data_IF_961561704621
#
_entry.id   IF_961561704621
#
_cell.length_a   1.000
_cell.length_b   1.000
_cell.length_c   1.000
_cell.angle_alpha   90.00
_cell.angle_beta   90.00
_cell.angle_gamma   90.00
#
_symmetry.space_group_name_H-M   'P 1'
#
loop_
_entity.id
_entity.type
_entity.pdbx_description
1 polymer ?
#
# COMPACT_ATOMS: atom_id res chain seq x y z
N UNK A 1 -28.18 33.54 8.48
CA UNK A 1 -26.34 33.19 7.66
C UNK A 1 -26.30 31.58 7.51
N UNK A 2 -26.61 30.89 6.50
CA UNK A 2 -27.06 29.42 6.71
C UNK A 2 -25.86 28.64 7.47
N UNK A 3 -26.44 27.56 7.97
CA UNK A 3 -25.35 26.21 8.38
C UNK A 3 -25.34 25.19 7.43
N UNK A 4 -24.50 24.99 6.50
CA UNK A 4 -24.03 23.69 5.63
C UNK A 4 -23.96 22.90 6.30
N UNK A 5 -24.96 21.79 6.49
CA UNK A 5 -24.86 20.24 6.94
C UNK A 5 -24.17 19.45 5.84
N UNK A 6 -23.43 19.33 5.43
CA UNK A 6 -22.45 18.50 4.21
C UNK A 6 -22.34 16.97 4.98
N UNK A 7 -23.55 16.39 4.37
CA UNK A 7 -24.35 15.35 4.46
C UNK A 7 -23.37 14.34 3.45
N UNK A 8 -22.59 13.64 3.65
CA UNK A 8 -21.84 12.45 3.38
C UNK A 8 -22.72 11.26 3.24
N UNK A 9 -22.85 11.02 1.62
CA UNK A 9 -23.84 9.52 1.22
C UNK A 9 -23.13 8.72 2.15
N UNK A 10 -23.96 7.33 3.01
CA UNK A 10 -23.46 6.44 3.39
C UNK A 10 -23.18 5.54 1.76
N UNK A 11 -22.09 5.38 1.69
CA UNK A 11 -22.18 3.86 0.34
C UNK A 11 -20.72 3.18 1.81
N UNK A 12 -21.74 1.86 1.49
CA UNK A 12 -21.40 0.86 1.91
C UNK A 12 -19.75 0.62 0.77
N UNK A 13 -18.68 -0.04 1.35
CA UNK A 13 -18.11 -0.83 0.71
C UNK A 13 -18.56 -2.03 0.15
N UNK A 14 -18.59 -2.90 -0.59
CA UNK A 14 -19.03 -4.25 -0.93
C UNK A 14 -17.76 -4.78 -0.44
N UNK A 15 -17.52 -5.70 0.39
CA UNK A 15 -17.01 -6.36 1.30
C UNK A 15 -16.22 -7.04 0.49
N UNK A 16 -15.27 -7.69 0.08
CA UNK A 16 -14.75 -8.67 -0.55
C UNK A 16 -14.64 -9.56 0.75
N UNK A 17 -15.10 -10.78 0.26
CA UNK A 17 -15.57 -12.21 0.42
C UNK A 17 -15.34 -12.12 2.14
N UNK A 18 -16.24 -12.28 3.03
CA UNK A 18 -16.84 -12.13 4.32
C UNK A 18 -15.70 -13.52 4.59
N UNK A 19 -14.69 -13.20 5.41
CA UNK A 19 -14.13 -14.77 6.22
C UNK A 19 -14.78 -14.73 7.99
N UNK A 20 -15.68 -15.50 8.22
CA UNK A 20 -16.34 -15.62 9.32
C UNK A 20 -15.03 -15.51 10.43
N UNK A 21 -15.55 -14.35 11.43
CA UNK A 21 -15.69 -14.30 13.13
C UNK A 21 -15.25 -15.32 13.54
N UNK A 22 -14.35 -15.87 14.05
CA UNK A 22 -13.98 -16.83 15.20
C UNK A 22 -14.03 -16.16 16.69
N UNK A 23 -15.13 -16.56 17.34
CA UNK A 23 -15.12 -16.38 18.41
C UNK A 23 -15.17 -17.06 19.54
N UNK A 24 -13.96 -16.67 21.24
CA UNK A 24 -13.37 -17.83 21.91
C UNK A 24 -12.29 -17.04 22.75
N UNK A 25 -13.31 -16.83 23.90
CA UNK A 25 -12.77 -15.81 24.63
C UNK A 25 -11.41 -15.97 25.78
N UNK A 26 -10.22 -15.05 25.70
CA UNK A 26 -9.36 -15.56 26.55
C UNK A 26 -9.72 -14.13 27.59
N UNK A 27 -10.18 -13.67 28.68
CA UNK A 27 -9.53 -12.81 29.73
C UNK A 27 -8.25 -12.87 30.04
N UNK A 28 -7.39 -11.83 30.07
CA UNK A 28 -6.74 -11.71 31.38
C UNK A 28 -7.08 -10.08 32.09
N UNK A 29 -6.22 -10.16 32.98
CA UNK A 29 -6.60 -9.24 34.18
C UNK A 29 -5.97 -7.53 33.87
N UNK A 30 -6.20 -6.83 34.58
CA UNK A 30 -6.46 -5.02 34.29
C UNK A 30 -4.59 -5.10 34.53
N UNK A 31 -4.16 -4.73 33.46
CA UNK A 31 -2.32 -3.97 33.38
C UNK A 31 -2.30 -3.28 33.90
N UNK A 32 -1.69 -2.87 34.66
CA UNK A 32 -1.03 -1.19 35.44
C UNK A 32 -0.44 -0.52 34.56
N UNK A 33 -0.74 1.10 34.37
CA UNK A 33 -0.17 2.04 33.83
C UNK A 33 1.18 1.78 34.34
N UNK A 34 2.18 1.97 32.81
CA UNK A 34 3.43 1.66 33.04
C UNK A 34 4.20 2.12 32.27
N UNK A 35 4.79 3.52 32.35
CA UNK A 35 6.29 4.26 31.14
C UNK A 35 5.95 4.04 30.04
N UNK A 36 5.92 5.38 30.07
CA UNK A 36 5.94 5.96 28.82
C UNK A 36 7.96 5.83 28.73
N UNK A 37 8.20 4.84 27.97
CA UNK A 37 9.46 5.36 27.28
C UNK A 37 9.10 5.86 26.20
N UNK A 38 10.01 7.28 26.56
CA UNK A 38 10.27 7.97 25.40
C UNK A 38 11.43 7.82 24.03
N UNK A 39 10.56 6.90 23.33
CA UNK A 39 11.24 6.57 22.27
C UNK A 39 11.80 7.80 21.24
N UNK A 40 12.20 8.36 21.11
CA UNK A 40 12.76 9.44 20.02
C UNK A 40 12.68 9.02 18.77
N UNK A 41 12.20 9.72 17.93
CA UNK A 41 11.96 9.58 16.13
C UNK A 41 13.12 9.01 15.76
N UNK A 42 14.83 9.36 16.45
CA UNK A 42 15.60 9.55 15.71
C UNK A 42 16.27 8.23 15.88
N UNK A 43 15.27 7.44 16.38
CA UNK A 43 16.19 5.66 16.38
C UNK A 43 15.31 4.98 15.43
N UNK A 44 14.94 4.92 14.56
CA UNK A 44 14.01 4.39 12.92
C UNK A 44 15.30 4.31 12.35
N UNK A 45 15.96 3.10 12.13
CA UNK A 45 16.91 2.75 10.57
C UNK A 45 16.39 1.78 10.11
N UNK A 46 15.45 1.73 8.74
CA UNK A 46 15.47 0.55 7.69
C UNK A 46 16.42 0.61 7.04
N UNK A 47 17.25 -0.54 7.31
CA UNK A 47 18.52 -0.40 6.22
C UNK A 47 19.61 0.29 6.30
N UNK A 48 19.63 0.84 7.37
CA UNK A 48 20.63 2.18 7.85
C UNK A 48 19.90 3.18 7.09
N UNK A 49 18.92 3.51 6.84
CA UNK A 49 18.16 5.23 6.38
C UNK A 49 17.39 5.17 7.35
N UNK A 50 17.47 6.77 7.81
CA UNK A 50 16.74 7.75 8.80
C UNK A 50 15.85 8.72 7.95
N UNK A 51 14.58 8.95 8.06
CA UNK A 51 13.89 10.22 8.10
C UNK A 51 15.33 11.61 8.17
N UNK A 52 14.98 12.13 7.04
CA UNK A 52 16.01 13.37 7.61
C UNK A 52 17.32 13.41 6.94
N UNK A 53 18.25 12.34 7.06
CA UNK A 53 19.14 11.82 5.94
C UNK A 53 19.39 12.70 4.66
N UNK A 54 20.49 13.18 4.38
CA UNK A 54 20.48 13.57 2.50
C UNK A 54 20.66 12.81 2.07
N UNK A 55 20.38 13.24 0.35
CA UNK A 55 20.30 12.29 -0.30
C UNK A 55 21.70 11.81 -0.69
N UNK A 56 22.73 12.93 -0.63
CA UNK A 56 24.41 11.90 -0.24
C UNK A 56 24.28 10.62 0.66
N UNK A 57 24.20 10.91 1.49
CA UNK A 57 24.34 9.87 2.47
C UNK A 57 23.49 8.68 2.10
N UNK A 58 22.29 8.98 1.28
CA UNK A 58 20.82 7.75 0.80
C UNK A 58 22.18 7.26 -0.52
N UNK A 59 22.13 7.57 -0.95
CA UNK A 59 23.26 7.13 -2.54
C UNK A 59 24.14 6.71 -1.73
N UNK A 60 25.22 7.08 -0.73
CA UNK A 60 26.53 6.46 -0.35
C UNK A 60 26.39 5.37 0.43
N UNK A 61 24.42 4.88 0.94
CA UNK A 61 24.38 3.63 1.54
C UNK A 61 23.90 2.75 1.11
N UNK A 62 22.70 3.07 0.06
CA UNK A 62 22.59 2.21 -0.95
C UNK A 62 22.59 1.99 -2.22
N UNK A 63 23.47 3.01 -2.31
CA UNK A 63 23.86 3.39 -4.39
C UNK A 63 22.85 3.98 -4.88
N UNK A 64 22.80 4.50 -6.55
CA UNK A 64 21.75 4.91 -7.30
C UNK A 64 20.42 4.20 -7.14
N UNK A 65 19.13 4.86 -7.20
CA UNK A 65 17.92 3.71 -7.48
C UNK A 65 17.91 3.51 -8.37
N UNK A 66 17.20 2.63 -9.01
CA UNK A 66 16.62 1.86 -9.78
C UNK A 66 15.33 2.95 -10.42
N UNK A 67 14.70 3.91 -10.45
CA UNK A 67 13.83 4.58 -10.57
C UNK A 67 13.31 5.70 -9.55
N UNK A 68 12.82 6.68 -9.74
CA UNK A 68 12.02 7.95 -9.44
C UNK A 68 10.84 8.17 -9.59
N UNK A 69 9.98 7.73 -8.44
CA UNK A 69 8.69 7.78 -8.84
C UNK A 69 7.28 8.67 -7.77
N UNK A 70 7.03 9.31 -8.56
CA UNK A 70 5.90 10.63 -8.13
C UNK A 70 5.03 9.91 -6.79
N UNK A 71 5.04 10.74 -5.47
CA UNK A 71 4.21 10.26 -4.27
C UNK A 71 3.02 11.01 -4.40
N UNK A 72 1.97 10.65 -4.00
CA UNK A 72 0.87 10.81 -3.32
C UNK A 72 0.86 12.53 -2.91
N UNK A 73 2.11 12.46 -1.76
CA UNK A 73 2.53 13.59 -1.29
C UNK A 73 3.78 14.83 -2.15
N UNK A 74 3.83 13.99 -2.96
CA UNK A 74 4.55 15.30 -3.93
C UNK A 74 6.09 15.23 -3.74
N UNK A 75 6.59 14.20 -2.73
CA UNK A 75 8.05 13.64 -3.42
C UNK A 75 8.18 12.95 -4.02
N UNK A 76 9.37 12.54 -4.52
CA UNK A 76 9.94 11.13 -5.19
C UNK A 76 9.92 9.99 -4.38
N UNK A 77 9.41 9.03 -4.71
CA UNK A 77 10.03 7.79 -4.21
C UNK A 77 11.32 6.97 -5.19
N UNK A 78 12.77 7.34 -4.35
CA UNK A 78 13.08 6.28 -4.77
C UNK A 78 13.42 4.70 -4.71
N UNK A 79 13.77 3.95 -5.92
CA UNK A 79 12.82 2.91 -6.08
C UNK A 79 14.19 1.56 -5.54
N UNK A 80 14.29 0.88 -4.94
CA UNK A 80 15.68 0.14 -4.49
C UNK A 80 14.90 -0.93 -4.81
N UNK A 81 14.61 -1.16 -6.43
CA UNK A 81 14.27 -3.35 -6.67
C UNK A 81 15.30 -3.98 -7.34
N UNK A 82 16.39 -3.64 -6.85
CA UNK A 82 17.70 -4.50 -7.94
C UNK A 82 17.65 -5.85 -7.20
N UNK A 83 17.23 -6.17 -5.99
CA UNK A 83 17.01 -6.87 -5.02
C UNK A 83 15.75 -7.07 -4.26
N UNK A 84 14.69 -7.36 -4.44
CA UNK A 84 12.85 -7.30 -4.04
C UNK A 84 13.07 -8.77 -2.46
N UNK A 85 14.01 -8.73 -2.25
CA UNK A 85 14.44 -9.53 -0.86
C UNK A 85 15.03 -8.52 0.17
N UNK A 86 15.53 -7.35 -0.73
CA UNK A 86 15.47 -6.33 0.29
C UNK A 86 15.24 -4.95 0.00
N UNK A 87 13.64 -5.59 -0.93
CA UNK A 87 12.82 -4.10 -1.38
C UNK A 87 12.76 -2.92 -0.40
N UNK A 88 13.17 -1.51 -1.12
CA UNK A 88 12.76 -0.62 0.05
C UNK A 88 12.80 0.30 -0.93
N UNK A 89 11.63 1.42 -0.09
CA UNK A 89 11.45 2.86 -0.99
C UNK A 89 11.42 3.77 -0.14
N UNK A 90 12.08 4.88 -1.07
CA UNK A 90 12.82 5.91 0.27
C UNK A 90 12.49 7.43 -0.63
N UNK A 91 11.28 8.23 0.14
CA UNK A 91 10.78 9.25 0.22
C UNK A 91 11.52 10.52 -0.16
N UNK A 92 12.07 10.78 -1.08
CA UNK A 92 13.18 12.08 -0.69
C UNK A 92 11.92 13.32 -1.23
N UNK A 93 12.70 14.33 -0.83
CA UNK A 93 12.08 15.92 -0.94
C UNK A 93 13.01 16.98 -0.37
N UNK A 94 13.68 17.91 -1.66
CA UNK A 94 14.89 19.10 -1.23
C UNK A 94 15.79 18.29 -0.70
N UNK A 95 16.39 17.29 -1.51
CA UNK A 95 17.61 16.40 -1.00
C UNK A 95 17.40 15.60 -0.08
N UNK A 96 16.74 15.49 1.04
CA UNK A 96 16.49 14.61 2.58
C UNK A 96 15.38 13.65 2.64
N UNK A 97 15.79 12.81 2.76
CA UNK A 97 14.74 12.06 3.10
C UNK A 97 13.69 12.46 4.16
N UNK A 98 12.35 12.10 3.73
CA UNK A 98 11.48 12.39 4.45
C UNK A 98 10.12 11.23 4.20
N UNK A 99 10.58 10.08 3.63
CA UNK A 99 9.38 9.40 4.22
C UNK A 99 9.87 7.23 3.73
N UNK A 100 9.84 6.87 4.14
CA UNK A 100 10.48 5.10 4.17
C UNK A 100 9.36 4.05 4.22
N UNK A 101 9.69 3.05 2.84
CA UNK A 101 8.73 1.49 3.25
C UNK A 101 9.86 0.35 2.61
N UNK A 102 9.53 -0.01 3.29
CA UNK A 102 9.96 -1.62 3.36
C UNK A 102 8.60 -2.56 3.49
N UNK A 103 8.51 -3.94 3.11
CA UNK A 103 8.44 -5.15 3.16
C UNK A 103 9.43 -6.39 3.22
N UNK A 104 10.67 -5.87 3.38
CA UNK A 104 11.65 -7.41 3.78
C UNK A 104 11.72 -7.17 4.83
N UNK A 105 12.70 -8.76 4.89
CA UNK A 105 12.73 -9.09 6.38
C UNK A 105 13.23 -8.89 7.16
N UNK A 106 14.31 -7.96 7.04
CA UNK A 106 15.69 -7.58 7.52
C UNK A 106 15.80 -6.23 8.54
N UNK A 107 14.95 -5.74 8.62
CA UNK A 107 14.50 -4.69 9.33
C UNK A 107 14.19 -4.46 10.53
N UNK A 108 14.72 -3.43 11.32
CA UNK A 108 14.56 -3.38 12.90
C UNK A 108 13.41 -2.02 13.03
N UNK A 109 12.43 -1.82 13.33
CA UNK A 109 12.26 -0.04 13.91
C UNK A 109 12.61 -0.09 14.88
N UNK A 110 11.78 0.98 15.50
CA UNK A 110 12.23 1.50 16.87
C UNK A 110 11.86 0.12 18.09
N UNK A 111 12.16 0.20 19.29
CA UNK A 111 11.65 -0.33 20.32
C UNK A 111 11.96 -2.26 19.82
N UNK A 112 12.36 -2.82 19.07
CA UNK A 112 12.84 -3.81 18.41
C UNK A 112 11.44 -4.71 17.68
N UNK A 113 10.73 -3.62 16.87
CA UNK A 113 9.43 -3.57 16.21
C UNK A 113 10.47 -4.21 14.75
N UNK A 114 9.87 -5.31 14.25
CA UNK A 114 10.09 -5.93 12.89
C UNK A 114 9.12 -6.70 12.49
N UNK A 115 9.66 -7.34 11.43
CA UNK A 115 8.54 -8.32 10.04
C UNK A 115 8.46 -9.30 11.18
N UNK A 116 7.20 -9.96 11.37
CA UNK A 116 6.96 -10.77 11.91
C UNK A 116 6.10 -10.32 13.81
N UNK A 117 6.55 -9.19 13.71
CA UNK A 117 6.35 -8.59 15.61
C UNK A 117 4.54 -9.20 15.15
N UNK A 118 3.81 -9.29 16.60
CA UNK A 118 2.74 -9.26 16.87
C UNK A 118 1.98 -8.04 17.39
N UNK A 119 0.80 -7.34 16.90
CA UNK A 119 0.32 -6.05 17.17
C UNK A 119 0.32 -5.39 18.31
N UNK A 120 0.50 -6.71 19.11
CA UNK A 120 0.16 -6.41 21.14
C UNK A 120 1.42 -5.95 21.24
N UNK A 121 2.74 -6.43 20.47
CA UNK A 121 4.30 -5.85 20.41
C UNK A 121 4.58 -4.49 19.92
N UNK A 122 3.91 -3.87 19.11
CA UNK A 122 3.55 -2.62 18.38
C UNK A 122 2.84 -1.59 19.10
N UNK A 123 1.79 -2.03 19.91
CA UNK A 123 0.92 -1.41 21.03
C UNK A 123 1.94 -0.89 21.95
N UNK A 124 2.58 -1.80 22.36
CA UNK A 124 3.57 -1.65 23.64
C UNK A 124 4.56 -1.18 23.82
N UNK A 125 5.02 -1.14 22.22
CA UNK A 125 6.02 0.36 21.94
C UNK A 125 6.15 1.39 21.67
N UNK A 126 4.90 1.42 20.81
CA UNK A 126 4.26 2.72 19.65
C UNK A 126 3.06 2.84 20.39
N UNK A 127 2.90 2.85 21.43
CA UNK A 127 1.65 3.12 22.19
C UNK A 127 -0.10 2.63 21.18
N UNK A 128 -1.30 3.56 21.85
CA UNK A 128 -2.41 3.00 20.88
C UNK A 128 -2.38 3.76 19.49
N UNK A 129 -2.85 3.13 18.18
CA UNK A 129 -3.13 3.38 17.11
C UNK A 129 -4.00 4.70 16.96
N UNK A 130 -3.62 5.78 15.96
CA UNK A 130 -4.36 6.98 16.12
C UNK A 130 -5.58 6.92 15.42
N UNK A 131 -6.83 7.11 15.81
CA UNK A 131 -7.68 7.22 15.41
C UNK A 131 -8.49 8.18 14.32
N UNK A 132 -7.37 9.33 14.62
CA UNK A 132 -7.59 10.66 13.86
C UNK A 132 -6.34 10.94 13.54
N UNK A 133 -6.15 12.20 12.47
CA UNK A 133 -5.05 13.32 12.48
C UNK A 133 -5.74 14.72 12.61
N UNK A 134 -5.26 14.91 13.17
CA UNK A 134 -5.63 16.81 12.63
C UNK A 134 -4.31 17.39 11.83
N UNK A 135 -4.70 17.93 10.72
CA UNK A 135 -3.73 18.88 9.66
C UNK A 135 -4.76 19.75 9.61
N UNK A 136 -3.72 21.06 9.90
CA UNK A 136 -4.17 22.55 10.26
C UNK A 136 -5.14 22.62 11.02
N UNK A 137 -6.86 23.01 10.27
CA UNK A 137 -7.85 22.72 10.68
C UNK A 137 -9.10 22.08 10.68
N UNK A 138 -8.77 21.11 10.00
CA UNK A 138 -9.16 19.47 9.42
C UNK A 138 -9.35 18.21 10.17
N UNK A 139 -9.60 17.48 11.05
CA UNK A 139 -10.17 16.40 11.84
C UNK A 139 -9.95 15.23 10.26
N UNK A 140 -8.88 14.52 9.97
CA UNK A 140 -9.16 13.75 9.31
C UNK A 140 -9.17 11.93 10.12
N UNK A 141 -10.24 11.57 9.51
CA UNK A 141 -10.62 10.20 10.72
C UNK A 141 -10.43 9.34 9.60
N UNK A 142 -9.23 8.03 10.55
CA UNK A 142 -8.80 7.03 9.92
C UNK A 142 -9.69 5.81 9.88
N UNK A 143 -10.29 5.09 9.02
CA UNK A 143 -11.39 3.72 9.47
C UNK A 143 -10.33 2.45 9.46
N UNK A 144 -11.11 2.17 10.85
CA UNK A 144 -10.50 0.45 10.99
C UNK A 144 -10.76 -0.07 10.32
N UNK A 145 -9.91 -0.44 9.08
CA UNK A 145 -10.23 -0.85 7.81
C UNK A 145 -10.00 -2.96 8.17
N UNK A 146 -10.94 -2.93 9.05
CA UNK A 146 -10.42 -4.57 9.74
C UNK A 146 -9.09 -4.57 10.12
N UNK A 147 -8.62 -4.56 10.96
CA UNK A 147 -7.37 -4.26 11.30
C UNK A 147 -5.79 -4.18 10.46
N UNK A 148 -6.34 -4.04 9.33
CA UNK A 148 -5.15 -4.63 8.33
C UNK A 148 -3.71 -3.44 8.86
N UNK A 149 -3.82 -2.40 8.71
CA UNK A 149 -3.16 -1.87 9.35
C UNK A 149 -3.04 -1.19 10.47
N UNK A 150 -2.25 -0.16 11.40
CA UNK A 150 -2.17 0.69 12.17
C UNK A 150 -1.24 1.87 12.21
N UNK A 151 -1.31 3.16 12.54
CA UNK A 151 -0.79 4.29 12.24
C UNK A 151 -0.81 4.41 13.90
N UNK A 152 0.53 5.13 13.87
CA UNK A 152 1.38 5.67 15.22
C UNK A 152 2.16 6.58 14.92
N UNK A 153 1.93 7.75 16.10
CA UNK A 153 3.23 8.30 16.29
C UNK A 153 4.46 8.03 16.64
N UNK A 154 5.31 8.46 16.16
CA UNK A 154 6.26 7.79 17.06
C UNK A 154 7.85 8.48 16.94
N UNK A 155 7.76 9.52 17.93
CA UNK A 155 9.26 10.87 17.76
C UNK A 155 8.26 11.47 17.03
N UNK A 156 9.06 12.03 15.76
CA UNK A 156 9.04 12.93 14.60
C UNK A 156 8.10 12.62 13.16
N UNK A 157 7.99 10.77 13.72
CA UNK A 157 7.47 10.02 12.18
C UNK A 157 6.10 9.42 12.41
N UNK A 158 5.44 9.99 11.55
CA UNK A 158 4.24 9.04 11.26
C UNK A 158 4.82 7.55 10.73
N UNK A 159 4.18 6.27 11.70
CA UNK A 159 4.43 4.69 11.37
C UNK A 159 2.91 4.19 11.23
N UNK A 160 3.32 3.68 10.01
CA UNK A 160 2.22 2.62 9.50
C UNK A 160 2.57 1.33 9.40
N UNK A 161 2.07 0.48 10.23
CA UNK A 161 2.40 -1.01 10.32
C UNK A 161 1.54 -1.62 9.43
N UNK A 162 1.72 -2.60 8.35
CA UNK A 162 0.70 -3.34 7.95
C UNK A 162 0.50 -4.96 8.98
N UNK A 163 -0.40 -5.48 8.51
CA UNK A 163 -0.51 -6.97 9.24
C UNK A 163 -1.01 -7.77 8.57
N UNK A 164 -0.40 -9.23 8.00
CA UNK A 164 -1.09 -10.39 7.46
C UNK A 164 -2.47 -10.95 8.69
N UNK A 165 -3.24 -10.35 8.38
CA UNK A 165 -4.45 -11.29 9.20
C UNK A 165 -4.97 -12.60 9.11
N UNK A 166 -4.02 -13.31 7.88
CA UNK A 166 -4.05 -14.78 7.85
C UNK A 166 -3.04 -15.46 8.85
N UNK A 167 -2.27 -14.85 8.30
CA UNK A 167 -1.01 -15.21 9.61
C UNK A 167 -0.42 -14.52 10.79
N UNK A 168 -1.58 -14.96 11.47
CA UNK A 168 -1.49 -14.45 13.22
C UNK A 168 -1.41 -13.29 13.03
N UNK A 169 -2.06 -12.13 12.64
CA UNK A 169 -2.06 -10.42 12.54
C UNK A 169 -0.77 -10.23 12.91
N UNK A 170 0.17 -10.83 12.11
CA UNK A 170 2.12 -10.30 12.68
C UNK A 170 2.31 -9.53 11.48
N UNK A 171 3.19 -8.66 11.71
CA UNK A 171 4.01 -6.97 10.79
C UNK A 171 3.98 -7.44 9.48
N UNK A 172 4.17 -7.12 9.02
CA UNK A 172 4.77 -7.84 7.06
C UNK A 172 5.38 -6.47 6.86
N UNK A 173 5.26 -5.40 6.85
CA UNK A 173 5.73 -4.09 6.14
C UNK A 173 5.16 -2.95 7.36
N UNK A 174 6.38 -2.09 6.89
CA UNK A 174 6.39 -0.77 7.10
C UNK A 174 6.50 0.59 6.22
N UNK A 175 5.76 1.86 6.35
CA UNK A 175 5.85 3.01 6.32
C UNK A 175 5.94 3.65 7.42
N UNK A 176 7.48 4.92 6.80
CA UNK A 176 7.37 5.89 7.76
C UNK A 176 7.20 7.15 6.89
N UNK A 177 6.57 8.43 7.96
CA UNK A 177 6.45 9.55 6.93
C UNK A 177 6.93 10.59 7.79
N UNK A 178 7.68 11.08 7.91
CA UNK A 178 8.14 13.28 8.83
C UNK A 178 6.90 13.27 8.51
N UNK A 179 6.51 13.80 10.33
CA UNK A 179 5.55 14.23 10.68
C UNK A 179 5.23 15.93 9.86
N UNK A 180 6.60 16.27 9.54
CA UNK A 180 5.78 17.99 8.80
C UNK A 180 5.37 17.66 7.71
N UNK A 181 5.95 16.37 6.81
CA UNK A 181 5.47 15.93 5.67
C UNK A 181 3.72 16.01 5.66
N UNK A 182 3.56 14.86 6.83
CA UNK A 182 1.92 13.81 6.69
C UNK A 182 1.30 15.46 6.94
N UNK A 183 1.66 16.22 8.17
CA UNK A 183 0.69 17.31 8.69
C UNK A 183 1.06 18.54 7.47
N UNK A 184 1.63 18.80 6.87
CA UNK A 184 1.33 19.54 5.40
C UNK A 184 0.93 18.81 4.55
N UNK A 185 0.54 17.74 4.47
CA UNK A 185 -0.12 16.99 3.07
C UNK A 185 -2.17 17.35 3.69
N UNK A 186 -2.57 17.85 2.14
CA UNK A 186 -4.09 18.23 2.68
C UNK A 186 -4.68 17.26 1.82
N UNK A 187 -6.00 16.28 2.36
CA UNK A 187 -6.38 15.61 1.75
C UNK A 187 -6.13 14.03 2.04
N UNK A 188 -5.84 13.02 1.50
CA UNK A 188 -5.52 11.45 1.44
C UNK A 188 -5.28 11.06 -0.49
N UNK A 189 -5.97 12.29 -1.23
CA UNK A 189 -4.64 11.70 -2.33
C UNK A 189 -4.23 12.93 -2.80
N UNK A 190 -3.65 12.19 -3.90
CA UNK A 190 -2.33 13.10 -4.38
C UNK A 190 -3.06 13.62 -5.48
N UNK A 191 -2.32 14.77 -6.20
CA UNK A 191 -3.24 15.47 -7.44
C UNK A 191 -3.05 14.79 -8.36
N UNK A 192 -3.99 14.11 -9.10
CA UNK A 192 -4.18 13.12 -10.43
C UNK A 192 -2.62 13.87 -11.38
N UNK A 193 -2.46 13.13 -11.70
CA UNK A 193 -1.27 13.31 -13.20
C UNK A 193 -0.82 11.62 -13.96
N UNK A 194 -0.44 12.34 -15.23
CA UNK A 194 0.17 11.10 -15.61
C UNK A 194 1.32 10.25 -15.34
N UNK A 195 2.21 11.44 -14.96
CA UNK A 195 3.29 10.51 -13.91
C UNK A 195 2.64 10.38 -12.86
N UNK A 196 1.96 10.62 -12.01
CA UNK A 196 1.47 10.18 -10.53
C UNK A 196 1.06 8.69 -11.21
N UNK A 197 0.17 8.38 -12.02
CA UNK A 197 -0.44 7.25 -12.64
C UNK A 197 0.53 6.18 -12.70
N UNK A 198 2.15 6.66 -13.12
CA UNK A 198 2.62 5.47 -14.28
C UNK A 198 3.88 5.04 -12.99
N UNK A 199 3.65 6.23 -11.86
CA UNK A 199 4.48 5.92 -10.75
C UNK A 199 3.56 5.04 -10.26
N UNK A 200 2.59 4.56 -9.95
CA UNK A 200 1.80 4.09 -8.90
C UNK A 200 1.92 2.63 -9.33
N UNK A 201 1.60 2.78 -10.96
CA UNK A 201 1.27 1.31 -11.87
C UNK A 201 2.44 0.09 -11.48
N UNK A 202 3.72 1.17 -11.56
CA UNK A 202 5.24 0.07 -11.12
C UNK A 202 5.77 0.40 -9.90
N UNK A 203 4.90 0.78 -8.75
CA UNK A 203 4.96 0.63 -7.87
C UNK A 203 4.33 -1.03 -6.85
N UNK A 204 3.45 -0.82 -7.64
CA UNK A 204 1.98 -2.09 -7.43
C UNK A 204 3.33 -3.17 -8.48
N UNK A 205 3.73 -3.08 -9.08
CA UNK A 205 4.81 -4.32 -9.94
C UNK A 205 5.57 -4.76 -8.97
N UNK A 206 6.23 -3.63 -8.54
CA UNK A 206 7.60 -3.77 -7.54
C UNK A 206 6.91 -4.15 -6.13
N UNK A 207 6.09 -4.29 -5.13
CA UNK A 207 5.44 -3.97 -4.31
C UNK A 207 4.69 -5.78 -4.54
N UNK A 208 4.41 -6.16 -5.69
CA UNK A 208 3.66 -7.85 -6.08
C UNK A 208 5.41 -8.55 -6.12
N UNK A 209 6.16 -8.18 -7.01
CA UNK A 209 7.59 -8.64 -7.19
C UNK A 209 8.16 -9.26 -5.52
N UNK A 210 8.57 -8.28 -5.18
CA UNK A 210 8.68 -7.96 -4.06
C UNK A 210 8.19 -9.25 -2.84
N UNK A 211 7.12 -9.54 -2.23
CA UNK A 211 6.41 -10.85 -2.05
C UNK A 211 6.48 -11.85 -2.56
N UNK A 212 6.46 -11.48 -4.55
CA UNK A 212 7.08 -13.41 -4.76
C UNK A 212 8.32 -13.69 -4.25
N UNK A 213 8.89 -12.60 -4.82
CA UNK A 213 10.11 -13.00 -4.11
C UNK A 213 10.08 -13.93 -2.89
N UNK A 214 9.75 -13.21 -1.77
CA UNK A 214 9.77 -13.42 -0.30
C UNK A 214 9.30 -14.96 -0.60
N UNK A 215 8.16 -15.13 -1.29
CA UNK A 215 7.50 -16.29 -1.08
C UNK A 215 7.92 -17.04 -2.02
N UNK A 216 8.92 -17.19 -2.53
CA UNK A 216 9.70 -18.23 -3.48
C UNK A 216 9.38 -18.39 -4.89
N UNK A 217 8.50 -17.01 -5.25
CA UNK A 217 8.28 -17.14 -6.53
C UNK A 217 8.89 -16.29 -7.36
N UNK A 218 8.71 -16.63 -8.67
CA UNK A 218 9.45 -15.66 -9.30
C UNK A 218 8.83 -14.38 -9.63
N UNK A 219 9.64 -13.31 -10.22
CA UNK A 219 9.02 -12.26 -10.39
C UNK A 219 8.54 -12.47 -11.55
N UNK A 220 7.25 -10.91 -11.93
CA UNK A 220 6.42 -10.48 -12.82
C UNK A 220 7.23 -10.42 -13.45
N UNK A 221 7.63 -10.19 -15.24
CA UNK A 221 7.89 -9.18 -16.25
C UNK A 221 7.01 -7.89 -16.52
N UNK A 222 6.66 -6.89 -16.59
CA UNK A 222 6.08 -5.84 -16.92
C UNK A 222 5.50 -6.34 -18.74
N UNK A 223 4.46 -5.86 -18.86
CA UNK A 223 3.60 -6.21 -19.92
C UNK A 223 3.39 -4.99 -20.40
N UNK A 224 3.36 -4.10 -21.36
CA UNK A 224 2.94 -3.03 -21.67
C UNK A 224 1.37 -3.00 -22.09
N UNK A 225 1.05 -4.31 -22.95
CA UNK A 225 -0.51 -4.16 -24.17
C UNK A 225 -1.29 -4.76 -22.66
N UNK A 226 -1.05 -5.53 -21.99
CA UNK A 226 -1.93 -6.24 -20.61
C UNK A 226 -2.32 -4.69 -19.91
N UNK A 227 -1.13 -3.96 -19.28
CA UNK A 227 -1.16 -2.71 -18.75
C UNK A 227 -2.51 -1.86 -19.85
N UNK A 228 -2.40 -1.47 -21.06
CA UNK A 228 -3.58 -0.90 -21.57
C UNK A 228 -4.69 -1.50 -21.42
N UNK A 229 -5.00 -2.77 -21.15
CA UNK A 229 -6.07 -3.51 -20.96
C UNK A 229 -6.88 -3.11 -19.36
N UNK A 230 -5.57 -3.26 -18.56
CA UNK A 230 -6.05 -2.72 -17.03
C UNK A 230 -6.56 -1.66 -16.83
N UNK A 231 -5.90 -0.52 -17.30
CA UNK A 231 -5.84 0.51 -17.47
C UNK A 231 -7.51 1.42 -18.33
N UNK A 232 -7.53 0.19 -19.76
CA UNK A 232 -9.35 0.48 -19.26
C UNK A 232 -10.45 0.07 -18.94
N UNK A 233 -10.40 -0.76 -18.30
CA UNK A 233 -10.91 -1.51 -17.13
C UNK A 233 -11.36 -0.25 -16.29
N UNK A 234 -9.59 0.00 -15.27
CA UNK A 234 -9.97 0.91 -13.83
C UNK A 234 -10.87 2.26 -14.81
N UNK A 235 -10.71 3.14 -16.13
CA UNK A 235 -11.31 4.19 -16.65
C UNK A 235 -12.49 3.63 -16.75
N UNK A 236 -13.10 2.36 -16.88
CA UNK A 236 -14.43 1.78 -16.97
C UNK A 236 -15.20 1.77 -15.75
N UNK A 237 -14.86 1.26 -14.70
CA UNK A 237 -15.04 1.27 -13.50
C UNK A 237 -15.23 3.02 -13.20
N UNK A 238 -14.45 3.63 -13.09
CA UNK A 238 -14.58 5.12 -13.21
C UNK A 238 -15.52 5.74 -13.73
N UNK A 239 -15.45 5.71 -15.02
CA UNK A 239 -16.97 6.49 -15.86
C UNK A 239 -18.13 5.99 -15.74
N UNK A 240 -18.37 4.72 -15.52
CA UNK A 240 -19.55 4.05 -15.42
C UNK A 240 -19.98 3.53 -13.95
N UNK A 241 -19.11 4.22 -12.91
CA UNK A 241 -19.41 4.58 -11.31
C UNK A 241 -19.43 2.58 -10.92
N UNK A 242 -18.94 1.77 -11.33
CA UNK A 242 -19.32 0.35 -11.01
C UNK A 242 -17.87 0.22 -10.25
N UNK A 243 -18.20 -1.27 -9.21
CA UNK A 243 -16.50 -2.07 -9.17
C UNK A 243 -16.98 -3.47 -8.63
N UNK A 244 -16.28 -3.64 -9.93
CA UNK A 244 -16.78 -5.25 -10.32
C UNK A 244 -15.67 -5.96 -11.65
N UNK A 245 -15.08 -7.07 -11.47
CA UNK A 245 -14.57 -7.80 -12.59
C UNK A 245 -14.62 -7.92 -14.10
N UNK A 246 -16.19 -7.93 -13.49
CA UNK A 246 -17.49 -7.76 -15.23
C UNK A 246 -17.94 -6.76 -15.72
N UNK A 247 -17.45 -5.94 -16.61
CA UNK A 247 -18.08 -5.51 -16.77
C UNK A 247 -19.57 -5.15 -16.82
N UNK A 248 -19.75 -3.60 -17.25
CA UNK A 248 -21.96 -3.90 -17.50
C UNK A 248 -22.71 -4.17 -18.70
N UNK A 249 -21.43 -4.36 -19.71
CA UNK A 249 -21.89 -5.26 -20.95
C UNK A 249 -21.74 -6.57 -20.94
N UNK A 250 -21.20 -7.16 -19.68
CA UNK A 250 -21.13 -8.81 -19.42
C UNK A 250 -19.85 -9.34 -19.45
N UNK A 251 -18.69 -8.12 -20.30
CA UNK A 251 -17.34 -8.62 -20.81
C UNK A 251 -16.88 -9.32 -19.75
N UNK A 252 -16.54 -10.42 -19.34
CA UNK A 252 -15.25 -10.99 -17.76
C UNK A 252 -13.73 -10.23 -18.58
N UNK A 253 -12.78 -10.11 -17.48
CA UNK A 253 -11.27 -10.00 -17.46
C UNK A 253 -11.23 -10.40 -19.00
N UNK A 254 -11.32 -11.79 -19.07
CA UNK A 254 -10.92 -12.19 -19.78
C UNK A 254 -11.43 -12.13 -21.74
N UNK A 255 -12.64 -11.75 -21.68
CA UNK A 255 -13.02 -10.77 -22.73
C UNK A 255 -12.43 -9.76 -23.10
N UNK A 256 -11.92 -8.81 -22.41
CA UNK A 256 -11.54 -8.01 -22.40
C UNK A 256 -10.02 -7.99 -23.06
N UNK A 257 -9.30 -9.21 -22.15
CA UNK A 257 -7.87 -9.40 -22.60
C UNK A 257 -8.01 -10.14 -24.26
N UNK A 258 -8.81 -10.82 -24.44
CA UNK A 258 -8.82 -11.64 -25.99
C UNK A 258 -9.36 -10.14 -27.06
N UNK A 259 -10.23 -9.53 -26.41
CA UNK A 259 -10.57 -8.13 -27.17
C UNK A 259 -9.04 -7.16 -27.68
N UNK A 260 -8.56 -7.36 -26.37
CA UNK A 260 -7.51 -6.43 -26.76
C UNK A 260 -5.89 -7.57 -27.59
N UNK A 261 -6.14 -8.20 -28.04
CA UNK A 261 -5.49 -9.75 -28.40
C UNK A 261 -4.67 -10.08 -27.94
N UNK A 262 -4.83 -9.93 -26.90
CA UNK A 262 -3.62 -10.92 -25.53
C UNK A 262 -3.88 -12.59 -25.66
N UNK A 263 -3.06 -12.94 -26.21
CA UNK A 263 -3.37 -14.79 -25.96
C UNK A 263 -2.67 -15.69 -25.21
N UNK A 264 -3.33 -16.12 -24.04
CA UNK A 264 -2.53 -16.59 -22.87
C UNK A 264 -2.83 -17.89 -22.83
N UNK A 265 -1.88 -18.92 -21.75
CA UNK A 265 -2.74 -20.37 -21.25
C UNK A 265 -3.25 -19.88 -19.84
N UNK A 266 -2.62 -19.01 -19.24
CA UNK A 266 -3.34 -18.59 -17.52
C UNK A 266 -3.42 -17.60 -17.45
N UNK A 267 -4.42 -16.68 -17.06
CA UNK A 267 -5.07 -15.48 -17.01
C UNK A 267 -5.73 -14.73 -15.71
N UNK A 268 -5.32 -14.14 -14.59
CA UNK A 268 -6.06 -13.33 -13.42
C UNK A 268 -6.50 -11.77 -13.05
N UNK A 269 -7.18 -11.42 -12.55
CA UNK A 269 -7.39 -10.15 -12.26
C UNK A 269 -7.19 -10.22 -10.55
N UNK A 270 -6.49 -8.86 -10.09
CA UNK A 270 -7.23 -7.95 -9.03
C UNK A 270 -7.42 -7.24 -9.21
N UNK A 271 -8.90 -6.59 -8.70
CA UNK A 271 -9.27 -4.73 -8.39
C UNK A 271 -9.02 -4.16 -7.36
N UNK A 272 -9.24 -3.17 -7.40
CA UNK A 272 -9.17 -2.47 -5.86
C UNK A 272 -9.47 -0.81 -6.45
N UNK A 273 -10.03 0.09 -5.05
CA UNK A 273 -10.41 1.26 -5.43
C UNK A 273 -10.47 2.14 -3.86
N UNK A 274 -10.18 3.10 -4.31
CA UNK A 274 -10.69 4.03 -2.91
C UNK A 274 -9.09 4.23 -1.73
N UNK A 275 -7.77 2.97 -2.30
CA UNK A 275 -6.69 3.20 -1.79
C UNK A 275 -5.79 4.13 -1.96
N UNK A 276 -5.38 5.48 -1.46
CA UNK A 276 -4.71 6.29 -1.50
C UNK A 276 -3.40 6.49 -2.02
N UNK A 277 -2.83 4.80 -2.06
CA UNK A 277 -1.38 4.48 -3.18
C UNK A 277 -1.24 2.83 -3.34
N UNK A 278 0.23 2.69 -3.89
CA UNK A 278 0.35 1.54 -4.48
C UNK A 278 0.73 0.84 -3.29
N UNK A 279 1.00 0.98 -2.04
CA UNK A 279 1.60 0.42 -1.09
C UNK A 279 -0.05 -0.35 -0.09
N UNK A 280 -0.83 0.62 0.08
CA UNK A 280 -2.43 0.54 0.48
C UNK A 280 -2.94 0.01 -0.55
N UNK A 281 -2.86 -0.35 -1.55
CA UNK A 281 -3.78 -0.99 -2.45
C UNK A 281 -3.11 -2.42 -2.54
N UNK A 282 -1.79 -2.93 -2.35
CA UNK A 282 -0.91 -4.32 -2.71
C UNK A 282 -1.32 -4.74 -1.24
N UNK A 283 -1.20 -4.03 -0.10
CA UNK A 283 -1.42 -4.57 1.65
C UNK A 283 -3.03 -5.10 1.78
N UNK A 284 -3.81 -4.07 0.85
CA UNK A 284 -5.22 -4.84 1.06
C UNK A 284 -5.33 -5.78 0.14
N UNK A 285 -4.86 -5.65 -1.04
CA UNK A 285 -4.82 -7.27 -1.76
C UNK A 285 -4.02 -8.60 -1.07
N UNK A 286 -3.31 -8.47 -0.38
CA UNK A 286 -2.72 -9.29 0.64
C UNK A 286 -3.41 -9.99 1.47
N UNK A 287 -4.18 -8.95 2.06
CA UNK A 287 -5.01 -9.29 2.78
C UNK A 287 -6.24 -9.87 2.48
N UNK A 288 -6.77 -9.56 1.27
CA UNK A 288 -7.68 -11.09 0.43
C UNK A 288 -7.40 -12.13 0.07
N UNK A 289 -8.10 -13.00 0.46
CA UNK A 289 -7.55 -14.55 -0.05
C UNK A 289 -7.12 -14.97 -1.76
N UNK A 290 -8.66 -14.56 -2.09
CA UNK A 290 -8.55 -14.43 -3.93
C UNK A 290 -7.32 -13.48 -4.22
N UNK A 291 -7.26 -12.40 -3.97
CA UNK A 291 -6.17 -11.24 -4.67
C UNK A 291 -4.68 -11.82 -4.48
N UNK A 292 -4.81 -12.50 -2.99
CA UNK A 292 -3.38 -13.13 -2.70
C UNK A 292 -2.89 -14.39 -3.56
N UNK A 293 -3.98 -15.34 -4.31
CA UNK A 293 -3.83 -16.30 -4.36
C UNK A 293 -2.97 -16.11 -6.00
N UNK A 294 -3.83 -14.97 -6.58
CA UNK A 294 -3.33 -14.20 -7.56
C UNK A 294 -2.15 -13.65 -7.89
N UNK A 295 -1.92 -13.60 -6.92
CA UNK A 295 -0.31 -12.35 -6.74
C UNK A 295 0.28 -13.60 -6.22
N UNK A 296 0.74 -14.83 -6.28
CA UNK A 296 0.95 -15.80 -5.84
C UNK A 296 1.22 -16.97 -6.53
N UNK A 297 0.47 -16.91 -7.60
CA UNK A 297 0.19 -18.16 -8.90
C UNK A 297 0.99 -17.91 -9.68
N UNK A 298 1.22 -19.02 -10.33
CA UNK A 298 2.51 -19.31 -11.28
C UNK A 298 2.32 -18.32 -12.97
N UNK A 299 1.86 -17.03 -12.73
CA UNK A 299 1.76 -16.06 -13.91
C UNK A 299 3.05 -15.59 -14.27
N UNK A 300 3.65 -15.18 -15.42
CA UNK A 300 5.04 -14.81 -16.21
C UNK A 300 5.32 -13.44 -15.98
N UNK A 301 3.46 -12.55 -16.51
CA UNK A 301 3.75 -11.17 -16.99
C UNK A 301 2.51 -10.95 -15.82
N UNK A 302 2.40 -9.36 -16.09
CA UNK A 302 2.28 -8.15 -15.12
C UNK A 302 2.02 -7.28 -15.84
N UNK A 303 0.54 -6.17 -16.21
CA UNK A 303 0.40 -5.09 -16.24
C UNK A 303 -0.51 -4.46 -15.46
N UNK A 304 -0.28 -3.47 -14.67
CA UNK A 304 -1.04 -2.47 -13.70
C UNK A 304 -1.67 -1.11 -14.50
N UNK A 305 -3.23 -1.18 -14.33
CA UNK A 305 -3.73 0.23 -15.07
C UNK A 305 -4.18 0.67 -13.66
N UNK A 306 -4.62 2.19 -13.77
CA UNK A 306 -4.81 2.97 -12.74
C UNK A 306 -5.99 4.11 -13.84
N UNK A 307 -6.81 4.52 -13.05
CA UNK A 307 -7.60 5.65 -13.16
C UNK A 307 -8.19 6.67 -11.89
N UNK A 308 -7.98 8.09 -12.09
CA UNK A 308 -8.44 8.63 -11.11
C UNK A 308 -9.75 9.24 -11.38
N UNK A 309 -10.32 10.07 -10.51
CA UNK A 309 -11.58 10.14 -10.54
C UNK A 309 -12.94 9.24 -9.92
N UNK A 310 -14.17 9.49 -10.32
CA UNK A 310 -14.99 8.58 -9.62
C UNK A 310 -15.49 8.77 -7.91
N UNK A 311 -16.34 7.76 -7.73
CA UNK A 311 -16.55 7.64 -6.19
C UNK A 311 -15.64 7.39 -5.11
N UNK A 312 -15.03 6.43 -5.78
CA UNK A 312 -14.04 5.91 -5.26
C UNK A 312 -12.40 6.73 -5.16
N UNK A 313 -12.24 7.94 -5.98
CA UNK A 313 -11.32 8.62 -5.98
C UNK A 313 -9.89 8.26 -6.95
N UNK A 314 -9.82 6.81 -6.73
CA UNK A 314 -8.55 5.85 -7.67
C UNK A 314 -9.09 4.57 -7.48
N UNK A 315 -9.18 3.87 -8.64
CA UNK A 315 -9.22 2.42 -9.59
C UNK A 315 -7.89 2.06 -10.09
N UNK A 316 -7.50 0.78 -9.19
CA UNK A 316 -6.60 0.05 -9.63
C UNK A 316 -7.04 -1.24 -10.18
N UNK A 317 -6.11 -2.05 -11.03
CA UNK A 317 -6.58 -3.16 -12.16
C UNK A 317 -5.23 -3.82 -12.09
N UNK A 318 -5.07 -4.82 -11.72
CA UNK A 318 -3.93 -5.88 -11.85
C UNK A 318 -4.12 -7.16 -12.87
N UNK A 319 -4.05 -7.13 -13.43
CA UNK A 319 -3.87 -8.25 -14.93
C UNK A 319 -2.76 -8.89 -15.17
N UNK A 320 -2.67 -10.05 -14.50
CA UNK A 320 -1.40 -11.48 -14.67
C UNK A 320 -1.63 -11.91 -15.58
N UNK A 321 -1.37 -12.43 -16.40
CA UNK A 321 -0.95 -13.63 -17.77
C UNK A 321 0.38 -14.65 -17.78
N UNK A 322 -0.04 -15.38 -18.48
CA UNK A 322 0.88 -16.38 -19.17
C UNK A 322 1.01 -16.36 -20.37
N UNK A 323 1.72 -15.86 -21.51
CA UNK A 323 1.80 -15.99 -23.00
C UNK A 323 1.60 -17.72 -23.04
N UNK A 324 0.80 -17.79 -24.39
CA UNK A 324 0.76 -18.74 -24.72
C UNK A 324 1.97 -19.20 -25.59
N UNK A 325 2.53 -20.26 -25.76
CA UNK A 325 3.75 -20.93 -26.18
C UNK A 325 3.75 -20.65 -28.25
#
# INVERSE_FOLDING_TARGET
>A
MAIGLFLTPAFTYAAADSIPAADGALRTPPVAAGASSTISGTEFKLQGISIGMSESELIGILGEPARKDLSEYNFEWYIYNQNYERYIQVGVQHGKVVALYTNAQDWTGAGGIGFGSARQEVEAAYGSPLASLKKGNTIYKFKDNGGEYSLHQVGGVYATLFYDLSRKNTVTSIQLVDQKIELSFKGFYGKPSERLRESLEREVLDLTNAVRVREGKKPLEWNDEIAVTARKHSADMMKRTFFSHDNPDGQSPFDRMKQDGIAYRMAGENIAAGQTSAIFAHENWMNSSGHRNNILSDFERLGVGISFGGPYQVYYTQNFFTPSR
#
